data_IF_186082555527
#
_entry.id   IF_186082555527
#
_cell.length_a   1.000
_cell.length_b   1.000
_cell.length_c   1.000
_cell.angle_alpha   90.00
_cell.angle_beta   90.00
_cell.angle_gamma   90.00
#
_symmetry.space_group_name_H-M   'P 1'
#
loop_
_entity.id
_entity.type
_entity.pdbx_description
1 polymer ?
#
# COMPACT_ATOMS: atom_id res chain seq x y z
N UNK A 1 8.54 -54.43 16.62
CA UNK A 1 7.07 -55.01 16.48
C UNK A 1 6.59 -53.99 14.85
N UNK A 2 6.08 -54.75 13.79
CA UNK A 2 6.09 -53.81 12.80
C UNK A 2 4.04 -53.85 12.28
N UNK A 3 3.48 -52.73 12.11
CA UNK A 3 2.26 -52.49 11.56
C UNK A 3 2.13 -51.77 10.57
N UNK A 4 2.32 -52.23 9.71
CA UNK A 4 2.00 -52.13 7.77
C UNK A 4 0.20 -52.04 7.55
N UNK A 5 -0.13 -50.63 7.08
CA UNK A 5 -0.90 -50.95 6.21
C UNK A 5 -1.35 -49.58 5.66
N UNK A 6 -2.11 -48.82 4.51
CA UNK A 6 -1.61 -49.23 3.20
C UNK A 6 -2.45 -48.02 2.11
N UNK A 7 -1.56 -47.92 1.28
CA UNK A 7 -2.21 -47.32 0.08
C UNK A 7 -3.30 -47.20 -0.41
N UNK A 8 -4.31 -46.56 -0.96
CA UNK A 8 -5.30 -46.54 -1.59
C UNK A 8 -5.13 -45.03 -2.64
N UNK A 9 -4.78 -45.38 -4.26
CA UNK A 9 -4.87 -44.87 -5.09
C UNK A 9 -6.37 -44.70 -5.57
N UNK A 10 -6.84 -43.75 -6.31
CA UNK A 10 -7.97 -43.86 -7.03
C UNK A 10 -7.93 -42.67 -7.98
N UNK A 11 -7.20 -43.25 -9.33
CA UNK A 11 -7.82 -42.20 -10.55
C UNK A 11 -9.20 -42.16 -10.84
N UNK A 12 -9.63 -40.92 -10.84
CA UNK A 12 -10.69 -40.84 -12.17
C UNK A 12 -10.71 -40.08 -13.21
N UNK A 13 -10.09 -40.12 -14.52
CA UNK A 13 -10.21 -39.56 -15.76
C UNK A 13 -11.92 -39.31 -15.76
N UNK A 14 -12.29 -37.90 -16.55
CA UNK A 14 -13.56 -37.64 -17.41
C UNK A 14 -13.60 -36.30 -17.59
N UNK A 15 -13.77 -36.16 -18.66
CA UNK A 15 -14.23 -36.03 -19.94
C UNK A 15 -15.15 -35.26 -20.58
N UNK A 16 -14.38 -34.43 -21.50
CA UNK A 16 -15.18 -33.24 -22.38
C UNK A 16 -16.11 -33.22 -22.36
N UNK A 17 -17.27 -32.63 -22.42
CA UNK A 17 -18.32 -32.60 -23.57
C UNK A 17 -18.97 -30.78 -23.68
N UNK A 18 -18.65 -30.49 -24.73
CA UNK A 18 -19.47 -29.63 -25.66
C UNK A 18 -20.84 -29.45 -25.54
N UNK A 19 -21.31 -27.83 -25.41
CA UNK A 19 -22.55 -27.84 -26.02
C UNK A 19 -22.67 -26.92 -26.84
N UNK A 20 -23.56 -27.05 -27.63
CA UNK A 20 -23.75 -26.66 -29.10
C UNK A 20 -25.07 -25.53 -28.70
N UNK A 21 -24.42 -24.39 -29.77
CA UNK A 21 -25.36 -23.36 -30.36
C UNK A 21 -26.79 -23.75 -30.57
N UNK A 22 -27.60 -23.34 -30.07
CA UNK A 22 -29.12 -23.59 -30.90
C UNK A 22 -29.39 -22.05 -31.17
N UNK A 23 -29.82 -21.91 -32.75
CA UNK A 23 -30.22 -20.37 -33.33
C UNK A 23 -31.59 -20.59 -33.17
N UNK A 24 -32.17 -19.72 -32.74
CA UNK A 24 -33.85 -19.59 -33.81
C UNK A 24 -33.54 -18.04 -34.06
N UNK A 25 -34.12 -18.31 -35.83
CA UNK A 25 -34.09 -17.38 -36.63
C UNK A 25 -35.40 -16.33 -36.64
N UNK A 26 -35.90 -15.14 -36.55
CA UNK A 26 -36.88 -14.79 -36.92
C UNK A 26 -35.97 -13.44 -37.95
N UNK A 27 -36.51 -13.65 -39.18
CA UNK A 27 -36.71 -12.40 -40.12
C UNK A 27 -37.43 -11.56 -40.23
N UNK A 28 -37.10 -10.16 -40.41
CA UNK A 28 -37.94 -9.06 -40.61
C UNK A 28 -37.28 -8.11 -41.69
N UNK A 29 -38.55 -8.42 -42.60
CA UNK A 29 -38.20 -7.55 -43.65
C UNK A 29 -37.84 -6.22 -43.50
N UNK A 30 -37.21 -5.70 -44.59
CA UNK A 30 -36.41 -4.04 -44.73
C UNK A 30 -37.67 -3.11 -45.12
N UNK A 31 -37.73 -2.27 -44.43
CA UNK A 31 -38.62 -1.38 -45.02
C UNK A 31 -37.23 0.16 -45.40
N UNK A 32 -37.90 0.92 -46.08
CA UNK A 32 -37.15 2.05 -46.90
C UNK A 32 -36.63 3.14 -45.64
N UNK A 33 -35.03 3.38 -46.32
CA UNK A 33 -34.09 4.49 -45.33
C UNK A 33 -34.59 6.16 -45.98
N UNK A 34 -35.29 6.44 -45.43
CA UNK A 34 -35.43 8.41 -45.81
C UNK A 34 -33.83 8.79 -45.43
N UNK A 35 -33.10 9.72 -46.16
CA UNK A 35 -32.13 10.28 -45.90
C UNK A 35 -32.30 11.19 -44.82
N UNK A 36 -31.81 11.12 -43.43
CA UNK A 36 -32.13 12.17 -42.74
C UNK A 36 -30.84 12.85 -42.47
N UNK A 37 -30.95 14.53 -43.01
CA UNK A 37 -30.41 15.17 -43.24
C UNK A 37 -29.37 15.42 -42.01
N UNK A 38 -27.87 15.72 -41.69
CA UNK A 38 -26.96 15.94 -41.00
C UNK A 38 -26.91 17.38 -40.04
N UNK A 39 -28.07 17.11 -38.61
CA UNK A 39 -27.78 18.43 -37.65
C UNK A 39 -25.94 18.95 -37.07
N UNK A 40 -26.31 19.83 -37.50
CA UNK A 40 -24.57 20.35 -36.79
C UNK A 40 -24.42 19.63 -35.59
N UNK A 41 -23.14 19.37 -35.01
CA UNK A 41 -22.49 18.91 -33.89
C UNK A 41 -22.72 19.81 -32.99
N UNK A 42 -23.67 19.91 -31.60
CA UNK A 42 -23.03 20.70 -30.19
C UNK A 42 -21.60 20.37 -29.95
N UNK A 43 -20.98 21.44 -30.05
CA UNK A 43 -19.43 21.15 -29.26
C UNK A 43 -19.65 20.94 -27.84
N UNK A 44 -18.83 19.41 -27.80
CA UNK A 44 -19.13 18.81 -26.20
C UNK A 44 -18.53 19.61 -25.30
N UNK A 45 -19.27 19.80 -24.28
CA UNK A 45 -18.72 20.75 -22.74
C UNK A 45 -18.03 20.34 -22.63
N UNK A 46 -17.14 20.38 -22.18
CA UNK A 46 -15.46 20.54 -21.64
C UNK A 46 -15.83 19.92 -20.11
N UNK A 47 -15.40 18.21 -20.17
CA UNK A 47 -15.43 17.29 -18.51
C UNK A 47 -15.23 18.60 -17.59
N UNK A 48 -16.00 18.29 -16.17
CA UNK A 48 -15.32 19.06 -15.15
C UNK A 48 -14.13 18.27 -14.94
N UNK A 49 -13.09 19.34 -14.55
CA UNK A 49 -11.83 19.52 -14.35
C UNK A 49 -12.28 18.57 -12.78
N UNK A 50 -11.18 17.30 -12.73
CA UNK A 50 -11.27 16.71 -11.25
C UNK A 50 -10.70 17.77 -10.45
N UNK A 51 -12.30 17.84 -9.58
CA UNK A 51 -11.84 19.24 -7.67
C UNK A 51 -10.85 18.54 -7.49
N UNK A 52 -9.82 19.30 -7.32
CA UNK A 52 -8.47 19.08 -6.58
C UNK A 52 -8.61 18.86 -5.30
N UNK A 53 -9.25 17.87 -4.53
CA UNK A 53 -9.85 17.76 -3.40
C UNK A 53 -8.84 18.45 -2.26
N UNK A 54 -9.00 19.48 -1.10
CA UNK A 54 -8.46 19.96 -0.70
C UNK A 54 -7.28 19.78 0.24
N UNK A 55 -7.41 18.36 0.13
CA UNK A 55 -6.27 16.95 0.52
C UNK A 55 -5.38 16.26 0.27
N UNK A 56 -5.45 16.49 -1.98
CA UNK A 56 -5.55 15.34 -2.55
C UNK A 56 -4.22 15.24 -2.87
N UNK A 57 -3.32 15.92 -2.56
CA UNK A 57 -1.39 15.66 -2.59
C UNK A 57 -0.99 14.96 -1.47
N UNK A 58 -1.58 15.30 -0.21
CA UNK A 58 -1.07 14.81 1.65
C UNK A 58 -1.00 13.14 1.46
N UNK A 59 -2.97 13.31 1.54
CA UNK A 59 -3.67 12.07 1.69
C UNK A 59 -2.64 10.86 1.53
N UNK A 60 -1.93 10.71 0.25
CA UNK A 60 -1.27 9.15 0.17
C UNK A 60 -0.21 9.23 0.90
N UNK A 61 0.10 10.51 1.51
CA UNK A 61 1.67 10.20 2.31
C UNK A 61 1.26 9.77 3.73
N UNK A 62 -0.21 10.01 3.89
CA UNK A 62 -0.70 9.23 5.31
C UNK A 62 -0.77 7.94 5.05
N UNK A 63 -1.56 7.99 3.61
CA UNK A 63 -2.03 6.13 3.55
C UNK A 63 -0.88 5.42 3.43
N UNK A 64 -0.08 5.53 2.74
CA UNK A 64 1.45 5.10 2.03
C UNK A 64 2.18 4.55 3.44
N UNK A 65 2.24 5.59 4.30
CA UNK A 65 3.09 5.46 5.72
C UNK A 65 2.67 4.54 6.52
N UNK A 66 0.96 4.55 6.43
CA UNK A 66 0.04 3.56 7.23
C UNK A 66 0.47 2.00 6.47
N UNK A 67 0.51 2.18 5.54
CA UNK A 67 0.42 1.21 4.70
C UNK A 67 2.20 0.51 4.75
N UNK A 68 3.53 0.78 4.99
CA UNK A 68 4.85 0.67 5.42
C UNK A 68 4.60 0.23 7.16
N UNK A 69 3.50 1.10 7.47
CA UNK A 69 3.72 0.20 9.04
C UNK A 69 3.19 -0.86 9.24
N UNK A 70 2.14 -1.01 8.26
CA UNK A 70 1.43 -2.42 8.52
C UNK A 70 2.49 -3.83 7.70
N UNK A 71 3.85 -3.15 7.37
CA UNK A 71 4.88 -4.48 6.80
C UNK A 71 5.60 -4.51 8.31
N UNK A 72 5.24 -3.79 9.54
CA UNK A 72 6.03 -3.54 10.81
C UNK A 72 5.77 -5.21 11.00
N UNK A 73 4.54 -5.38 11.48
CA UNK A 73 3.66 -6.71 11.72
C UNK A 73 4.25 -7.85 11.12
N UNK A 74 4.16 -7.83 10.12
CA UNK A 74 5.09 -8.81 9.33
C UNK A 74 6.19 -9.04 9.67
N UNK A 75 7.36 -7.97 9.88
CA UNK A 75 8.29 -8.18 10.06
C UNK A 75 8.76 -8.48 11.69
N UNK A 76 8.33 -7.87 12.67
CA UNK A 76 7.45 -8.35 13.91
C UNK A 76 7.65 -9.85 14.23
N UNK A 77 6.36 -10.14 13.05
CA UNK A 77 5.97 -11.94 13.59
C UNK A 77 7.18 -13.19 12.83
N UNK A 78 7.83 -12.67 11.68
CA UNK A 78 8.95 -13.17 11.14
C UNK A 78 9.97 -13.01 12.49
N UNK A 79 10.22 -12.24 12.78
CA UNK A 79 11.50 -12.38 13.34
C UNK A 79 11.32 -12.50 15.17
N UNK A 80 9.66 -12.77 15.57
CA UNK A 80 9.71 -13.32 16.89
C UNK A 80 10.34 -14.35 17.27
N UNK A 81 11.01 -14.75 17.99
CA UNK A 81 11.62 -15.84 18.27
C UNK A 81 12.80 -16.53 17.82
N UNK A 82 13.01 -15.70 17.03
CA UNK A 82 15.02 -15.70 16.49
C UNK A 82 15.49 -14.85 16.93
N UNK A 83 16.95 -14.95 16.28
CA UNK A 83 18.05 -13.66 17.39
C UNK A 83 18.51 -13.07 16.07
N UNK A 84 17.35 -12.38 15.28
CA UNK A 84 17.58 -11.12 14.87
C UNK A 84 16.94 -10.41 15.18
N UNK A 85 18.03 -9.28 15.15
CA UNK A 85 17.68 -7.68 15.58
C UNK A 85 16.60 -6.78 15.00
N UNK A 86 15.53 -6.00 16.06
CA UNK A 86 15.34 -5.56 15.30
C UNK A 86 16.17 -4.36 14.52
N UNK A 87 17.08 -3.46 15.58
CA UNK A 87 17.53 -2.02 15.34
C UNK A 87 18.64 -3.40 13.67
N UNK A 88 18.71 -2.71 13.05
CA UNK A 88 19.98 -3.49 11.69
C UNK A 88 20.13 -2.04 11.00
N UNK A 89 21.13 -1.46 11.44
CA UNK A 89 22.18 -0.11 11.08
C UNK A 89 22.82 -0.13 9.49
N UNK A 90 23.09 -0.85 9.30
CA UNK A 90 23.68 -1.89 8.01
C UNK A 90 22.51 -1.68 6.40
N UNK A 91 21.61 -2.37 7.27
CA UNK A 91 20.20 -3.04 6.11
C UNK A 91 19.38 -0.89 6.16
N UNK A 92 19.27 -0.23 7.62
CA UNK A 92 18.84 1.36 7.50
C UNK A 92 19.64 2.08 6.59
N UNK A 93 21.08 1.98 6.76
CA UNK A 93 21.73 2.96 5.61
C UNK A 93 21.43 2.48 3.96
N UNK A 94 21.17 1.48 3.78
CA UNK A 94 21.07 1.01 2.41
C UNK A 94 19.39 1.32 2.14
N UNK A 95 18.68 1.45 2.75
CA UNK A 95 17.16 1.54 2.32
C UNK A 95 17.41 3.17 2.09
N UNK A 96 18.25 4.02 3.02
CA UNK A 96 18.17 5.43 3.06
C UNK A 96 18.84 5.95 1.59
N UNK A 97 20.18 5.10 1.10
CA UNK A 97 20.43 5.78 -0.03
C UNK A 97 19.78 5.08 -0.96
N UNK A 98 18.98 3.75 -1.37
CA UNK A 98 18.27 3.43 -2.34
C UNK A 98 17.14 4.88 -2.51
N UNK A 99 16.49 5.39 -1.38
CA UNK A 99 15.15 6.17 -1.52
C UNK A 99 15.77 7.17 -2.38
N UNK A 100 17.41 7.89 -1.18
CA UNK A 100 17.50 9.28 -2.08
C UNK A 100 17.76 9.14 -3.22
N UNK A 101 18.42 8.04 -3.79
CA UNK A 101 18.61 7.87 -5.44
C UNK A 101 17.45 7.96 -6.05
N UNK A 102 16.40 7.03 -5.74
CA UNK A 102 14.79 7.24 -6.32
C UNK A 102 14.65 8.63 -6.30
N UNK A 103 14.75 9.76 -5.26
CA UNK A 103 14.23 10.95 -5.22
C UNK A 103 14.80 11.53 -6.28
N UNK A 104 16.14 11.66 -6.38
CA UNK A 104 17.25 12.38 -7.44
C UNK A 104 16.48 11.75 -8.93
N UNK A 105 16.23 10.73 -9.29
CA UNK A 105 15.76 10.05 -10.57
C UNK A 105 14.47 10.87 -10.66
N UNK A 106 13.37 10.84 -9.64
CA UNK A 106 12.23 11.42 -9.55
C UNK A 106 12.19 12.74 -9.74
N UNK A 107 13.46 13.79 -9.70
CA UNK A 107 13.52 15.16 -9.49
C UNK A 107 12.70 15.38 -8.46
N UNK A 108 12.44 14.75 -6.93
CA UNK A 108 12.22 15.07 -5.90
C UNK A 108 13.75 15.48 -5.14
N UNK A 109 13.43 15.78 -3.95
CA UNK A 109 14.35 16.31 -2.87
C UNK A 109 15.39 15.17 -2.15
N UNK A 110 16.66 14.84 -2.45
CA UNK A 110 16.87 13.62 -1.46
C UNK A 110 16.95 13.87 -0.33
N UNK A 111 17.39 14.86 0.39
CA UNK A 111 17.59 15.41 1.77
C UNK A 111 15.79 15.28 2.42
N UNK A 112 15.18 16.08 2.09
CA UNK A 112 13.68 15.74 2.51
C UNK A 112 13.01 14.44 2.87
N UNK A 113 13.44 13.84 1.46
CA UNK A 113 13.14 12.10 1.27
C UNK A 113 13.72 11.27 2.40
N UNK A 114 15.00 11.12 2.65
CA UNK A 114 16.07 10.39 3.57
C UNK A 114 15.33 10.92 5.45
N UNK A 115 15.07 12.20 5.08
CA UNK A 115 14.59 12.72 6.35
C UNK A 115 12.67 11.87 6.56
N UNK A 116 12.28 12.19 6.00
CA UNK A 116 10.79 11.58 5.93
C UNK A 116 10.91 9.66 6.00
N UNK A 117 11.69 8.92 5.56
CA UNK A 117 12.27 7.68 5.75
C UNK A 117 13.08 7.67 7.11
N UNK A 118 13.82 8.22 7.77
CA UNK A 118 14.28 8.11 8.82
C UNK A 118 12.82 7.39 9.81
N UNK A 119 12.22 8.92 10.00
CA UNK A 119 11.01 8.46 10.89
C UNK A 119 10.13 7.58 10.52
N UNK A 120 10.03 7.00 9.01
CA UNK A 120 9.38 5.88 8.78
C UNK A 120 9.80 4.13 9.48
N UNK A 121 11.58 4.56 9.39
CA UNK A 121 12.23 3.43 9.86
C UNK A 121 11.88 3.54 11.21
N UNK A 122 12.21 4.47 12.04
CA UNK A 122 11.84 4.88 13.38
C UNK A 122 10.85 4.71 13.93
N UNK A 123 9.27 4.62 12.95
CA UNK A 123 8.17 4.58 13.07
C UNK A 123 7.58 2.82 13.12
N UNK A 124 8.30 2.06 12.56
CA UNK A 124 8.33 0.65 11.97
C UNK A 124 8.94 -0.05 13.18
N UNK A 125 10.40 0.22 13.77
CA UNK A 125 10.36 -0.11 14.84
C UNK A 125 9.94 0.06 16.07
N UNK A 126 9.53 0.86 16.11
CA UNK A 126 8.15 1.33 17.70
C UNK A 126 7.35 0.04 17.29
N UNK A 127 6.62 0.12 16.27
CA UNK A 127 5.52 -1.15 15.94
C UNK A 127 5.83 -2.89 16.46
N UNK A 128 7.33 -2.83 15.65
CA UNK A 128 8.07 -4.09 16.15
C UNK A 128 8.31 -4.57 17.63
N UNK A 129 8.62 -3.00 17.92
CA UNK A 129 8.88 -3.64 19.76
C UNK A 129 7.71 -3.13 20.56
N UNK A 130 6.59 -2.33 19.85
CA UNK A 130 5.09 -2.59 20.55
C UNK A 130 4.67 -4.16 20.86
N UNK A 131 4.89 -4.62 19.64
CA UNK A 131 4.39 -6.24 19.54
C UNK A 131 4.87 -6.90 20.11
N UNK A 132 6.75 -6.96 20.49
CA UNK A 132 6.95 -7.45 21.05
C UNK A 132 6.84 -7.54 22.84
N UNK A 133 6.46 -6.41 23.38
CA UNK A 133 6.09 -6.36 24.40
C UNK A 133 5.01 -7.13 24.86
N UNK A 134 4.11 -6.51 23.84
CA UNK A 134 2.66 -7.46 24.00
C UNK A 134 2.68 -8.70 24.17
N UNK A 135 3.63 -9.56 23.12
CA UNK A 135 3.16 -11.13 23.14
C UNK A 135 4.58 -11.55 24.43
N UNK A 136 5.23 -10.96 24.77
CA UNK A 136 6.15 -11.34 26.29
C UNK A 136 4.94 -10.97 27.32
N UNK A 137 3.70 -10.14 27.31
CA UNK A 137 3.20 -9.85 28.14
C UNK A 137 1.91 -10.71 27.85
N UNK A 138 1.59 -11.57 26.80
CA UNK A 138 0.36 -12.28 26.26
C UNK A 138 0.89 -13.30 25.80
N UNK A 139 1.62 -14.38 26.08
CA UNK A 139 2.60 -15.60 24.72
C UNK A 139 1.36 -15.86 23.93
N UNK A 140 0.09 -16.07 24.53
CA UNK A 140 -1.28 -16.55 23.61
C UNK A 140 -1.46 -16.12 22.51
N UNK A 141 -0.85 -14.25 22.39
CA UNK A 141 -1.55 -13.66 20.91
C UNK A 141 0.11 -13.48 20.36
N UNK A 142 1.37 -14.11 20.33
CA UNK A 142 2.23 -14.09 19.53
C UNK A 142 1.55 -15.04 18.20
N UNK A 143 2.70 -15.02 17.23
CA UNK A 143 2.18 -15.57 15.81
C UNK A 143 2.77 -16.83 15.71
N UNK A 144 1.94 -17.97 15.73
CA UNK A 144 2.39 -19.11 15.96
C UNK A 144 3.42 -19.32 14.11
N UNK A 145 2.87 -19.03 13.06
CA UNK A 145 3.44 -18.74 11.92
C UNK A 145 4.28 -17.32 11.51
N UNK A 146 5.19 -17.61 11.02
CA UNK A 146 6.20 -16.88 10.33
C UNK A 146 6.21 -16.54 8.89
N UNK A 147 5.85 -15.33 8.57
CA UNK A 147 6.06 -14.77 7.13
C UNK A 147 7.15 -15.01 6.64
N UNK A 148 7.38 -15.22 5.50
CA UNK A 148 8.73 -14.85 4.49
C UNK A 148 9.25 -13.64 4.53
N UNK A 149 10.42 -13.36 5.05
CA UNK A 149 10.56 -12.21 5.24
C UNK A 149 11.46 -12.01 3.45
N UNK A 150 11.81 -12.80 2.80
CA UNK A 150 11.87 -12.14 1.35
C UNK A 150 10.17 -11.67 0.78
N UNK A 151 9.35 -12.40 1.02
CA UNK A 151 7.89 -11.53 0.56
C UNK A 151 7.45 -10.33 0.96
N UNK A 152 7.91 -10.21 2.08
CA UNK A 152 7.76 -8.89 2.95
C UNK A 152 8.51 -8.16 2.39
N UNK A 153 10.01 -8.62 2.30
CA UNK A 153 10.46 -7.14 1.48
C UNK A 153 9.81 -6.90 0.29
N UNK A 154 9.54 -7.49 -0.51
CA UNK A 154 8.99 -6.99 -1.73
C UNK A 154 8.08 -6.16 -1.27
N UNK A 155 7.31 -6.37 -0.73
CA UNK A 155 6.21 -5.32 -0.33
C UNK A 155 6.39 -4.03 0.28
N UNK A 156 7.75 -4.17 1.19
CA UNK A 156 8.13 -3.00 1.75
C UNK A 156 8.83 -2.00 0.78
N UNK A 157 9.84 -2.69 -0.42
CA UNK A 157 10.08 -1.94 -1.70
C UNK A 157 8.99 -1.15 -2.20
N UNK A 158 8.10 -2.11 -2.67
CA UNK A 158 6.62 -1.31 -3.27
C UNK A 158 6.53 -0.35 -2.41
N UNK A 159 6.24 -0.56 -1.69
CA UNK A 159 5.23 0.56 -0.88
C UNK A 159 6.74 2.08 -0.62
N UNK A 160 8.19 1.40 -0.55
CA UNK A 160 9.09 2.39 -0.47
C UNK A 160 9.23 3.03 -1.87
N UNK A 161 8.77 2.72 -2.95
CA UNK A 161 8.64 3.39 -4.54
C UNK A 161 7.69 4.39 -3.99
N UNK A 162 6.25 3.74 -3.74
CA UNK A 162 5.15 4.68 -4.08
C UNK A 162 5.33 6.01 -3.03
N UNK A 163 5.68 5.50 -1.91
CA UNK A 163 5.66 6.65 -1.02
C UNK A 163 6.90 8.11 -1.44
N UNK A 164 8.08 7.60 -2.22
CA UNK A 164 9.01 8.10 -3.27
C UNK A 164 8.32 9.14 -3.45
N UNK A 165 7.72 8.53 -5.03
CA UNK A 165 6.79 8.93 -5.80
C UNK A 165 5.36 10.20 -5.43
N UNK A 166 5.16 9.67 -4.57
CA UNK A 166 4.23 10.70 -3.27
C UNK A 166 4.85 12.34 -2.88
N UNK A 167 6.26 11.51 -2.31
CA UNK A 167 6.72 12.89 -1.53
C UNK A 167 7.26 13.66 -3.37
N UNK A 168 8.10 13.30 -4.12
CA UNK A 168 8.06 14.25 -5.20
C UNK A 168 6.76 14.45 -5.82
N UNK A 169 5.56 14.04 -6.24
CA UNK A 169 4.43 15.04 -6.82
C UNK A 169 4.14 16.17 -5.35
N UNK A 170 4.31 16.18 -3.90
CA UNK A 170 3.64 16.73 -3.49
C UNK A 170 4.37 17.89 -2.83
N UNK A 171 5.57 18.16 -3.33
CA UNK A 171 6.43 19.25 -2.77
C UNK A 171 5.74 20.76 -2.56
N UNK A 172 5.07 21.04 -3.42
CA UNK A 172 4.37 22.39 -3.29
C UNK A 172 2.80 22.57 -2.43
N UNK A 173 2.14 21.24 -1.77
CA UNK A 173 1.47 20.81 -1.03
C UNK A 173 2.09 20.74 0.89
N UNK A 174 3.41 20.83 0.47
CA UNK A 174 4.34 20.23 1.68
C UNK A 174 4.52 21.33 2.23
N UNK A 175 4.94 21.95 0.93
CA UNK A 175 5.89 23.49 1.57
C UNK A 175 4.81 24.95 1.59
N UNK A 176 3.40 24.64 1.75
CA UNK A 176 2.22 25.35 1.95
C UNK A 176 2.07 25.39 3.78
N UNK A 177 1.58 26.97 4.36
CA UNK A 177 1.88 26.77 5.56
C UNK A 177 0.56 25.90 6.02
N UNK A 178 -0.64 25.74 5.33
CA UNK A 178 -1.47 24.34 5.68
C UNK A 178 -1.25 23.50 5.77
N UNK A 179 0.24 23.01 5.62
CA UNK A 179 0.43 21.72 5.54
C UNK A 179 -0.08 20.57 6.84
N UNK A 180 0.47 20.83 7.65
CA UNK A 180 0.40 20.39 8.79
C UNK A 180 -0.93 19.77 9.36
N UNK A 181 -2.09 20.59 9.16
CA UNK A 181 -3.38 20.80 9.09
C UNK A 181 -3.85 19.62 8.74
N UNK A 182 -3.42 19.88 7.29
CA UNK A 182 -3.80 19.22 6.03
C UNK A 182 -3.37 17.83 6.78
N UNK A 183 -2.15 17.44 6.50
CA UNK A 183 -1.72 16.27 7.15
C UNK A 183 -2.41 15.60 7.82
N UNK A 184 -2.12 16.77 9.52
CA UNK A 184 -2.79 16.01 10.46
C UNK A 184 -4.41 15.21 10.33
N UNK A 185 -5.02 16.06 9.37
CA UNK A 185 -6.65 15.52 9.07
C UNK A 185 -6.80 14.10 8.35
N UNK A 186 -5.90 14.42 7.43
CA UNK A 186 -5.01 12.81 6.82
C UNK A 186 -5.35 12.07 7.41
N UNK A 187 -4.08 12.20 8.12
CA UNK A 187 -3.58 10.77 9.15
C UNK A 187 -4.87 10.40 9.88
N UNK A 188 -5.63 11.50 10.63
CA UNK A 188 -6.96 11.11 10.96
C UNK A 188 -7.84 10.01 10.50
N UNK A 189 -8.09 10.78 8.92
CA UNK A 189 -8.86 10.02 8.24
C UNK A 189 -8.31 8.55 7.93
N UNK A 190 -7.45 8.24 7.43
CA UNK A 190 -6.66 7.15 7.64
C UNK A 190 -6.50 5.99 8.58
N UNK A 191 -6.32 6.75 10.03
CA UNK A 191 -6.44 5.57 11.31
C UNK A 191 -7.87 5.53 11.03
N UNK A 192 -8.94 6.28 11.00
CA UNK A 192 -10.34 5.81 10.92
C UNK A 192 -11.15 4.77 9.59
N UNK A 193 -10.53 4.95 9.05
CA UNK A 193 -10.64 3.73 7.26
C UNK A 193 -10.22 2.87 7.47
N UNK A 194 -8.70 2.60 8.26
CA UNK A 194 -8.11 1.23 8.48
C UNK A 194 -7.91 0.95 10.58
N UNK A 195 -8.84 1.20 10.71
CA UNK A 195 -9.33 1.37 12.23
C UNK A 195 -7.87 1.12 13.68
N UNK A 196 -6.71 1.80 13.40
CA UNK A 196 -5.24 2.16 13.44
C UNK A 196 -5.78 1.86 15.27
N UNK A 197 -5.10 0.81 15.58
CA UNK A 197 -5.04 0.35 17.37
C UNK A 197 -4.24 1.27 18.00
N UNK A 198 -3.95 2.12 19.05
CA UNK A 198 -2.81 3.11 19.93
C UNK A 198 -1.72 3.12 19.53
N UNK A 199 -1.05 1.81 18.71
CA UNK A 199 0.60 1.87 18.43
C UNK A 199 0.61 1.95 17.26
N UNK A 200 -0.12 1.59 16.30
CA UNK A 200 -0.16 2.04 15.45
C UNK A 200 -0.36 3.76 14.70
N UNK A 201 -1.48 4.21 15.47
CA UNK A 201 -1.92 5.82 15.28
C UNK A 201 -1.08 6.33 15.64
N UNK A 202 0.37 6.21 17.26
CA UNK A 202 1.10 6.54 17.99
C UNK A 202 2.07 6.83 16.37
N UNK A 203 2.74 5.67 16.13
CA UNK A 203 3.58 5.27 14.55
C UNK A 203 3.34 5.59 13.63
N UNK A 204 1.91 5.84 13.04
CA UNK A 204 1.84 6.94 12.23
C UNK A 204 1.90 8.43 12.25
N UNK A 205 1.47 9.05 13.51
CA UNK A 205 2.01 10.14 13.88
C UNK A 205 3.61 10.43 13.91
N UNK A 206 4.39 9.39 14.36
CA UNK A 206 5.73 9.50 14.24
C UNK A 206 6.62 9.85 13.25
N UNK A 207 6.09 8.73 12.14
CA UNK A 207 6.16 8.79 10.42
C UNK A 207 5.79 9.95 9.56
N UNK A 208 5.34 10.91 10.26
CA UNK A 208 4.97 12.19 9.38
C UNK A 208 5.55 13.10 9.71
N UNK A 209 6.25 13.23 10.86
CA UNK A 209 6.94 14.78 11.74
C UNK A 209 7.67 15.22 10.44
N UNK A 210 8.34 14.78 9.57
CA UNK A 210 9.19 15.47 8.45
C UNK A 210 8.75 15.80 7.24
N UNK A 211 6.95 15.19 6.91
CA UNK A 211 6.91 15.78 6.24
C UNK A 211 6.66 16.90 5.25
N UNK A 212 5.90 17.76 6.53
CA UNK A 212 5.89 19.01 6.41
C UNK A 212 7.41 19.75 6.18
N UNK A 213 7.22 20.93 5.47
CA UNK A 213 8.62 21.66 5.98
C UNK A 213 8.45 22.09 7.24
N UNK A 214 9.53 22.66 8.11
CA UNK A 214 9.56 23.08 9.37
C UNK A 214 8.62 24.50 9.01
N UNK A 215 8.62 25.33 9.84
CA UNK A 215 8.05 26.43 9.62
C UNK A 215 9.09 27.26 10.37
#
# INVERSE_FOLDING_TARGET
MQLTRSMRSALAVGAAAAVLCTGTGAATAAAPVHPVAAAPGHPAAPAPATAHSPNGPLRPLAALSAGRLATGDLVAAAKWGTDSPIDDPAREREVLSTVADQARQLGGDPAVTVRVFRDQIEANKAVQRGLYRRWDANPGQAPTERPDLQEVRKEINRVNGALVRALAGSARARSAPSCAPRLAAAAVRVRQERHLDGLHTAALARSLRSVCAGT
#
